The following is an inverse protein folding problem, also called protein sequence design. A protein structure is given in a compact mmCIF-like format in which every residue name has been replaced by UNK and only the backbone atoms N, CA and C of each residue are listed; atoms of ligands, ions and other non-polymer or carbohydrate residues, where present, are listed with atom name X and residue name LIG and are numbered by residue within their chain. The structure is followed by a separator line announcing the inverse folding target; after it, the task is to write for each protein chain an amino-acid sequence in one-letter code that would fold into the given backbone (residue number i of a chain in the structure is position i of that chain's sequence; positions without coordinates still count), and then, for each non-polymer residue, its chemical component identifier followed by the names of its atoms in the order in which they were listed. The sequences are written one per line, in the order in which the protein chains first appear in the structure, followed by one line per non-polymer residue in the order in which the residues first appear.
data_IF_450990069390
#
_entry.id   IF_450990069390
#
_cell.length_a   1.000
_cell.length_b   1.000
_cell.length_c   1.000
_cell.angle_alpha   90.00
_cell.angle_beta   90.00
_cell.angle_gamma   90.00
#
_symmetry.space_group_name_H-M   'P 1'
#
loop_
_entity.id
_entity.type
_entity.pdbx_description
1 polymer ?
#
# COMPACT_ATOMS: atom_id res chain seq x y z
N UNK A 1 -3.83 -4.69 25.09
CA UNK A 1 -2.35 -5.23 24.99
C UNK A 1 -2.39 -5.41 23.06
N UNK A 2 -2.85 -5.48 22.22
CA UNK A 2 -2.70 -5.32 20.71
C UNK A 2 -2.33 -3.33 20.26
N UNK A 3 -3.21 -2.62 20.86
CA UNK A 3 -3.03 -1.39 20.55
C UNK A 3 -1.43 -0.54 21.39
N UNK A 4 -1.03 -1.17 22.98
CA UNK A 4 0.03 -0.70 23.19
C UNK A 4 1.43 -0.70 22.65
N UNK A 5 1.01 -2.22 21.62
CA UNK A 5 2.48 -2.55 21.06
C UNK A 5 2.48 -1.64 19.67
N UNK A 6 1.81 -0.75 19.04
CA UNK A 6 1.85 -0.42 17.96
C UNK A 6 2.24 1.07 18.57
N UNK A 7 1.41 1.59 19.09
CA UNK A 7 2.31 2.65 20.04
C UNK A 7 3.55 2.32 20.48
N UNK A 8 3.46 1.32 21.32
CA UNK A 8 5.36 1.08 21.68
C UNK A 8 6.36 1.22 20.26
N UNK A 9 5.91 0.70 18.93
CA UNK A 9 6.82 0.82 17.85
C UNK A 9 6.77 2.30 17.44
N UNK A 10 5.84 3.05 17.80
CA UNK A 10 6.18 4.50 16.91
C UNK A 10 6.24 5.28 17.55
N UNK A 11 6.69 5.07 18.65
CA UNK A 11 7.79 5.80 19.97
C UNK A 11 9.38 5.24 19.78
N UNK A 12 8.99 3.86 19.68
CA UNK A 12 10.76 3.23 18.65
C UNK A 12 11.47 4.51 17.91
N UNK A 13 10.05 4.48 16.68
CA UNK A 13 10.64 4.59 15.35
C UNK A 13 11.14 6.18 15.48
N UNK A 14 10.39 7.15 15.80
CA UNK A 14 9.69 8.86 15.94
C UNK A 14 11.33 9.31 16.20
N UNK A 15 12.32 8.60 17.12
CA UNK A 15 13.55 9.42 16.98
C UNK A 15 14.73 9.19 15.40
N UNK A 16 14.11 8.04 15.24
CA UNK A 16 15.16 7.61 14.20
C UNK A 16 14.30 8.53 12.70
N UNK A 17 12.84 8.84 12.81
CA UNK A 17 12.87 9.45 11.50
C UNK A 17 12.97 10.95 12.12
N UNK A 18 13.07 11.32 13.13
CA UNK A 18 13.33 12.99 13.40
C UNK A 18 14.20 13.33 13.94
N UNK A 19 15.75 12.96 13.87
CA UNK A 19 16.67 13.03 14.39
C UNK A 19 16.73 14.33 14.90
N UNK A 20 17.38 14.60 16.15
CA UNK A 20 17.36 15.69 16.39
C UNK A 20 18.84 16.50 16.09
N UNK A 21 19.92 15.54 15.80
CA UNK A 21 21.30 16.31 14.99
C UNK A 21 21.24 16.17 13.91
N UNK A 22 20.29 15.72 13.00
CA UNK A 22 20.65 15.64 11.50
C UNK A 22 19.57 16.50 10.57
N UNK A 23 20.14 18.02 10.12
CA UNK A 23 18.99 18.90 9.68
C UNK A 23 18.77 18.49 8.04
N UNK A 24 19.56 17.82 7.89
CA UNK A 24 19.40 16.81 6.09
C UNK A 24 17.93 16.17 6.58
N UNK A 25 18.06 15.09 7.18
CA UNK A 25 17.12 14.26 6.98
C UNK A 25 16.02 15.14 7.27
N UNK A 26 15.49 16.01 8.22
CA UNK A 26 14.59 16.90 8.82
C UNK A 26 14.00 17.56 7.37
N UNK A 27 14.64 18.17 6.71
CA UNK A 27 14.32 18.99 5.76
C UNK A 27 13.66 18.03 4.86
N UNK A 28 14.61 16.89 4.13
CA UNK A 28 13.75 15.80 3.46
C UNK A 28 13.08 15.34 3.62
N UNK A 29 12.32 15.05 5.20
CA UNK A 29 10.88 14.26 5.66
C UNK A 29 10.27 15.86 5.65
N UNK A 30 10.28 16.99 5.53
CA UNK A 30 9.20 18.09 5.54
C UNK A 30 9.54 18.70 3.84
N UNK A 31 10.02 18.28 2.61
CA UNK A 31 10.04 18.03 1.69
C UNK A 31 9.07 17.10 1.01
N UNK A 32 8.90 15.95 1.48
CA UNK A 32 8.57 14.37 0.61
C UNK A 32 6.88 15.10 1.50
N UNK A 33 6.59 15.75 2.73
CA UNK A 33 5.39 15.88 3.05
C UNK A 33 4.63 17.10 2.46
N UNK A 34 5.39 17.91 1.69
CA UNK A 34 5.32 19.00 0.95
C UNK A 34 4.73 18.67 -0.54
N UNK A 35 5.65 17.80 -1.30
CA UNK A 35 5.38 17.07 -2.50
C UNK A 35 4.15 15.77 -2.60
N UNK A 36 4.05 15.57 -1.35
CA UNK A 36 2.80 14.57 -0.88
C UNK A 36 1.53 15.53 -0.89
N UNK A 37 1.23 17.00 -0.37
CA UNK A 37 0.38 17.77 -0.29
C UNK A 37 -0.07 18.24 -1.50
N UNK A 38 1.26 18.75 -2.43
CA UNK A 38 1.29 19.03 -3.80
C UNK A 38 0.23 18.36 -4.62
N UNK A 39 0.96 16.73 -5.00
CA UNK A 39 0.89 15.50 -5.70
C UNK A 39 -0.60 15.13 -5.05
N UNK A 40 -1.07 15.36 -3.92
CA UNK A 40 -2.85 14.85 -4.08
C UNK A 40 -3.60 15.79 -3.95
N UNK A 41 -3.42 17.56 -4.16
CA UNK A 41 -3.87 18.90 -4.47
C UNK A 41 -4.32 18.43 -6.08
N UNK A 42 -3.13 18.29 -7.01
CA UNK A 42 -3.34 18.25 -7.99
C UNK A 42 -4.07 16.67 -8.65
N UNK A 43 -4.20 15.48 -8.19
CA UNK A 43 -4.56 14.32 -8.01
C UNK A 43 -6.27 14.35 -7.87
N UNK A 44 -6.86 15.28 -6.71
CA UNK A 44 -7.85 15.67 -6.54
C UNK A 44 -8.47 16.95 -7.85
N UNK A 45 -7.67 17.31 -8.27
CA UNK A 45 -8.38 18.97 -9.12
C UNK A 45 -8.40 18.30 -10.47
N UNK A 46 -7.49 17.04 -11.13
CA UNK A 46 -7.67 16.46 -12.14
C UNK A 46 -8.89 16.00 -12.74
N UNK A 47 -9.69 15.45 -11.81
CA UNK A 47 -11.23 14.59 -12.47
C UNK A 47 -12.35 15.96 -12.32
N UNK A 48 -11.87 17.21 -11.72
CA UNK A 48 -12.77 18.45 -12.04
C UNK A 48 -12.51 18.55 -13.60
N UNK A 49 -11.35 19.01 -13.90
CA UNK A 49 -10.57 19.83 -14.87
C UNK A 49 -10.98 18.75 -16.19
N UNK A 50 -11.04 17.67 -16.22
CA UNK A 50 -11.86 16.70 -16.59
C UNK A 50 -13.24 16.91 -17.27
N UNK A 51 -14.40 17.35 -16.04
CA UNK A 51 -15.56 17.62 -16.10
C UNK A 51 -15.42 18.91 -16.86
N UNK A 52 -15.33 19.79 -16.29
CA UNK A 52 -15.19 20.80 -17.08
C UNK A 52 -15.05 21.07 -18.57
N UNK A 53 -13.72 20.02 -18.96
CA UNK A 53 -13.67 19.78 -20.60
C UNK A 53 -14.58 19.08 -20.94
N UNK A 54 -15.06 18.25 -20.46
CA UNK A 54 -16.35 17.73 -21.63
C UNK A 54 -17.60 18.57 -21.17
N UNK A 55 -17.90 19.47 -20.33
CA UNK A 55 -19.00 20.56 -19.86
C UNK A 55 -18.66 21.51 -21.03
N UNK A 56 -17.25 21.52 -21.96
CA UNK A 56 -16.88 22.86 -22.99
C UNK A 56 -17.49 21.86 -24.29
N UNK A 57 -17.42 20.79 -24.54
CA UNK A 57 -17.35 19.98 -25.52
C UNK A 57 -19.11 20.31 -26.48
N UNK A 58 -19.80 20.39 -25.55
CA UNK A 58 -21.04 20.84 -26.74
C UNK A 58 -21.19 22.25 -27.20
N UNK A 59 -21.01 22.89 -26.58
CA UNK A 59 -20.78 24.48 -26.51
C UNK A 59 -20.14 24.59 -28.03
N UNK A 60 -19.20 23.51 -28.19
CA UNK A 60 -18.28 24.07 -29.67
C UNK A 60 -19.48 23.66 -30.93
N UNK A 61 -20.46 23.06 -30.48
CA UNK A 61 -21.66 22.96 -31.68
C UNK A 61 -22.80 24.13 -31.88
N UNK A 62 -22.95 24.83 -30.50
CA UNK A 62 -24.40 25.39 -30.17
C UNK A 62 -23.48 26.55 -30.53
N UNK A 63 -22.81 27.50 -30.33
CA UNK A 63 -22.60 29.02 -31.36
C UNK A 63 -21.76 29.19 -32.20
N UNK A 64 -21.94 30.25 -32.94
CA UNK A 64 -21.92 30.96 -34.21
C UNK A 64 -20.14 30.99 -34.47
N UNK A 65 -20.05 30.84 -36.17
CA UNK A 65 -18.72 30.99 -36.25
C UNK A 65 -17.70 32.15 -35.62
N UNK A 66 -18.56 33.02 -35.28
CA UNK A 66 -17.43 34.08 -34.28
C UNK A 66 -17.41 33.16 -32.75
N UNK A 67 -18.18 32.55 -32.45
CA UNK A 67 -17.45 31.89 -30.84
C UNK A 67 -17.34 30.82 -31.06
N UNK A 68 -17.03 29.96 -32.08
CA UNK A 68 -16.16 28.71 -32.02
C UNK A 68 -14.96 28.77 -31.95
N UNK A 69 -14.07 29.57 -32.06
CA UNK A 69 -12.54 29.70 -31.95
C UNK A 69 -11.99 30.13 -30.38
N UNK A 70 -13.02 30.48 -29.46
CA UNK A 70 -12.61 31.20 -28.22
C UNK A 70 -13.11 29.57 -27.70
N UNK A 71 -14.52 29.18 -27.48
CA UNK A 71 -14.62 27.77 -27.25
C UNK A 71 -13.73 26.59 -27.60
N UNK A 72 -12.82 26.60 -28.95
CA UNK A 72 -11.79 25.20 -29.12
C UNK A 72 -10.46 25.82 -28.33
N UNK A 73 -10.70 27.12 -28.50
CA UNK A 73 -9.49 27.52 -27.35
C UNK A 73 -9.58 27.14 -25.95
N UNK A 74 -10.31 27.13 -24.96
CA UNK A 74 -11.03 26.98 -24.08
C UNK A 74 -10.78 25.37 -23.40
N UNK A 75 -11.15 24.74 -24.04
CA UNK A 75 -11.64 23.07 -24.66
C UNK A 75 -9.77 22.82 -24.69
N UNK A 76 -8.87 23.30 -25.64
CA UNK A 76 -7.74 22.83 -25.60
C UNK A 76 -6.72 23.14 -24.34
N UNK A 77 -7.03 24.38 -24.01
CA UNK A 77 -6.42 25.05 -22.81
C UNK A 77 -7.01 24.14 -21.41
N UNK A 78 -8.12 23.28 -21.56
CA UNK A 78 -8.41 22.57 -20.20
C UNK A 78 -7.55 21.26 -20.16
N UNK A 79 -7.36 21.03 -22.05
CA UNK A 79 -7.24 19.54 -22.26
C UNK A 79 -5.37 19.61 -21.67
N UNK A 80 -4.84 20.72 -21.71
CA UNK A 80 -3.58 21.11 -21.41
C UNK A 80 -3.13 21.17 -19.81
N UNK A 81 -4.09 22.00 -19.31
CA UNK A 81 -3.72 21.56 -17.61
C UNK A 81 -4.70 20.25 -17.43
N UNK A 82 -5.30 19.66 -17.86
CA UNK A 82 -5.51 18.11 -17.88
C UNK A 82 -4.27 17.69 -17.41
N UNK A 83 -3.46 18.05 -18.44
CA UNK A 83 -2.29 16.60 -18.64
C UNK A 83 -1.38 17.18 -18.01
N UNK A 84 -1.02 18.56 -17.78
CA UNK A 84 -0.22 19.32 -16.77
C UNK A 84 -0.18 18.96 -15.14
N UNK A 85 -1.71 18.98 -15.16
CA UNK A 85 -1.97 18.67 -13.57
C UNK A 85 -1.97 17.21 -13.11
N UNK A 86 -1.97 16.23 -14.36
CA UNK A 86 -2.06 14.58 -14.45
C UNK A 86 -0.10 14.60 -14.04
N UNK A 87 0.64 15.28 -14.63
CA UNK A 87 2.12 15.11 -14.93
C UNK A 87 2.39 15.67 -13.60
N UNK A 88 2.04 16.71 -13.15
CA UNK A 88 2.59 17.07 -11.56
C UNK A 88 2.36 16.32 -10.95
N UNK A 89 1.26 15.80 -11.00
CA UNK A 89 0.50 14.76 -9.56
C UNK A 89 1.67 13.79 -9.43
N UNK A 90 1.79 13.37 -10.49
CA UNK A 90 2.87 11.86 -10.46
C UNK A 90 4.40 12.46 -10.05
N UNK A 91 4.75 13.44 -10.94
CA UNK A 91 6.25 14.09 -10.48
C UNK A 91 6.45 14.37 -9.02
N UNK A 92 5.38 14.79 -8.51
CA UNK A 92 5.71 15.19 -6.61
C UNK A 92 5.43 14.11 -6.11
N UNK A 93 4.57 13.30 -6.60
CA UNK A 93 4.66 11.74 -6.14
C UNK A 93 6.18 10.83 -6.06
N UNK A 94 6.56 10.74 -7.32
CA UNK A 94 7.59 10.26 -7.44
C UNK A 94 8.93 11.01 -6.55
N UNK A 95 9.07 12.12 -6.62
CA UNK A 95 9.78 13.40 -5.94
C UNK A 95 9.76 12.76 -4.15
N UNK A 96 8.35 13.00 -3.53
CA UNK A 96 8.06 12.48 -2.39
C UNK A 96 8.86 11.46 -1.56
N UNK A 97 8.97 9.99 -2.41
CA UNK A 97 9.23 8.93 -2.70
C UNK A 97 10.80 9.14 -2.39
N UNK A 98 11.94 9.67 -3.60
CA UNK A 98 13.08 10.15 -4.13
C UNK A 98 13.64 10.57 -2.49
N UNK A 99 12.69 11.59 -1.96
CA UNK A 99 13.36 12.37 -0.82
C UNK A 99 13.15 11.60 0.39
N UNK A 100 11.74 11.08 0.96
CA UNK A 100 11.88 10.39 1.58
C UNK A 100 12.75 9.12 2.18
N UNK A 101 13.64 8.33 0.78
CA UNK A 101 13.81 7.18 0.45
C UNK A 101 15.33 7.04 1.56
N UNK A 102 16.01 8.38 1.16
CA UNK A 102 17.31 8.65 1.93
C UNK A 102 17.25 8.59 3.67
N UNK A 103 15.77 9.06 4.11
CA UNK A 103 15.28 8.66 5.44
C UNK A 103 15.43 7.20 6.30
N UNK A 104 14.34 6.83 5.23
CA UNK A 104 14.01 5.68 5.51
C UNK A 104 15.30 4.82 5.82
N UNK A 105 16.38 4.72 4.46
CA UNK A 105 17.54 3.85 4.51
C UNK A 105 18.05 4.31 5.43
N UNK A 106 18.65 5.19 6.21
CA UNK A 106 19.34 5.58 7.07
C UNK A 106 18.31 5.47 8.56
N UNK A 107 17.26 5.16 8.90
CA UNK A 107 16.56 4.56 9.86
C UNK A 107 16.83 3.34 9.79
N UNK A 108 16.63 2.72 8.65
CA UNK A 108 16.78 0.95 8.55
C UNK A 108 18.22 0.58 9.14
N UNK A 109 19.42 1.20 8.74
CA UNK A 109 20.76 1.24 8.84
C UNK A 109 20.80 1.57 10.42
N UNK A 110 20.74 2.39 11.01
CA UNK A 110 20.58 2.72 12.83
C UNK A 110 19.99 1.95 13.42
N UNK A 111 18.65 1.33 12.99
CA UNK A 111 18.08 0.12 13.68
C UNK A 111 18.64 -1.34 13.40
N UNK A 112 19.30 -1.61 12.23
CA UNK A 112 19.78 -2.69 12.02
C UNK A 112 21.48 -2.78 13.26
N UNK A 113 21.96 -1.59 13.04
CA UNK A 113 23.12 -1.55 14.01
C UNK A 113 22.94 -1.78 15.34
N UNK A 114 21.99 -1.10 15.83
CA UNK A 114 21.86 -1.20 17.09
C UNK A 114 21.11 -2.45 18.00
N UNK A 115 20.42 -3.52 16.50
CA UNK A 115 19.80 -4.86 16.97
C UNK A 115 21.11 -5.84 16.81
N UNK A 116 21.95 -5.47 16.13
CA UNK A 116 23.43 -6.02 16.05
C UNK A 116 24.06 -6.03 17.39
N UNK A 117 24.34 -4.93 17.52
CA UNK A 117 24.92 -4.31 19.17
C UNK A 117 24.14 -5.02 20.19
N UNK A 118 22.82 -4.95 20.29
CA UNK A 118 21.77 -5.63 21.25
C UNK A 118 22.48 -7.40 21.30
N UNK A 119 21.92 -7.45 19.99
CA UNK A 119 22.44 -9.40 19.95
C UNK A 119 23.96 -9.55 20.55
N UNK A 120 24.65 -8.76 20.02
CA UNK A 120 26.16 -9.01 20.73
C UNK A 120 26.42 -8.96 22.17
N UNK A 121 25.58 -8.30 22.65
CA UNK A 121 25.58 -7.89 24.14
C UNK A 121 25.09 -8.73 25.21
N UNK A 122 24.55 -9.94 24.15
CA UNK A 122 23.42 -10.78 25.42
C UNK A 122 24.39 -11.65 25.41
N UNK A 123 23.88 -12.56 27.06
CA UNK A 123 24.82 -13.23 27.11
C UNK A 123 25.30 -14.66 26.92
N UNK A 124 26.09 -15.17 26.37
CA UNK A 124 26.63 -16.60 26.31
C UNK A 124 25.54 -17.73 25.79
N UNK A 125 25.22 -17.96 26.69
CA UNK A 125 24.17 -18.88 26.99
C UNK A 125 22.78 -18.71 26.04
N UNK A 126 22.83 -17.58 25.42
CA UNK A 126 21.76 -17.00 24.36
C UNK A 126 22.14 -17.53 23.68
N UNK A 127 23.33 -17.43 22.84
CA UNK A 127 24.07 -17.70 21.99
C UNK A 127 24.07 -19.35 21.41
N UNK A 128 24.77 -20.09 22.58
CA UNK A 128 24.73 -21.40 22.34
C UNK A 128 22.81 -22.17 22.10
N UNK A 129 22.02 -21.55 22.80
CA UNK A 129 20.81 -22.29 22.76
C UNK A 129 20.07 -21.83 21.30
N UNK A 130 20.54 -20.53 20.45
CA UNK A 130 19.76 -20.08 19.34
C UNK A 130 20.62 -20.38 18.28
N UNK A 131 20.04 -20.91 17.10
CA UNK A 131 20.88 -21.52 16.11
C UNK A 131 21.13 -19.99 15.09
N UNK A 132 22.22 -19.48 14.99
CA UNK A 132 22.78 -18.39 14.65
C UNK A 132 21.93 -17.75 12.94
N UNK A 133 21.46 -18.72 12.44
CA UNK A 133 20.98 -18.91 11.17
C UNK A 133 19.33 -18.04 11.17
N UNK A 134 18.88 -18.56 12.67
CA UNK A 134 17.83 -17.79 12.75
C UNK A 134 17.60 -16.39 13.10
N UNK A 135 18.69 -16.07 13.61
CA UNK A 135 18.89 -14.37 14.11
C UNK A 135 19.27 -13.91 13.04
N UNK A 136 20.17 -13.85 12.28
CA UNK A 136 20.23 -13.39 10.65
C UNK A 136 18.75 -12.76 9.92
N UNK A 137 18.27 -13.82 9.83
CA UNK A 137 16.58 -13.77 9.80
C UNK A 137 15.65 -13.11 10.31
N UNK A 138 15.71 -13.05 11.74
CA UNK A 138 15.35 -11.73 12.64
C UNK A 138 15.67 -10.53 12.23
N UNK A 139 17.10 -10.41 11.73
CA UNK A 139 17.08 -8.66 11.39
C UNK A 139 16.98 -8.63 10.25
N UNK A 140 16.97 -9.57 9.18
CA UNK A 140 16.46 -8.79 7.79
C UNK A 140 15.22 -8.48 7.79
N UNK A 141 14.42 -9.79 8.54
CA UNK A 141 12.51 -9.40 8.26
C UNK A 141 12.46 -8.12 9.18
N UNK A 142 13.04 -8.13 10.34
CA UNK A 142 12.87 -7.04 11.03
C UNK A 142 12.79 -5.54 10.70
N UNK A 143 14.32 -5.42 9.59
CA UNK A 143 14.55 -4.19 9.03
C UNK A 143 13.15 -4.23 7.87
N UNK A 144 13.06 -4.77 6.84
CA UNK A 144 12.31 -5.24 5.88
C UNK A 144 11.02 -4.80 6.55
N UNK A 145 10.03 -5.03 7.12
CA UNK A 145 8.95 -5.02 7.99
C UNK A 145 8.99 -3.69 8.64
N UNK A 146 10.30 -2.84 8.72
CA UNK A 146 9.90 -1.36 9.77
C UNK A 146 10.27 -0.73 8.32
N UNK A 147 10.94 -0.58 7.34
CA UNK A 147 10.88 -0.18 5.89
C UNK A 147 9.86 0.00 5.46
N UNK A 148 9.11 -1.22 5.31
CA UNK A 148 7.07 -1.52 4.85
C UNK A 148 6.70 -0.34 5.78
N UNK A 149 6.50 -0.38 6.95
CA UNK A 149 5.54 0.27 7.82
C UNK A 149 5.46 1.49 7.55
N UNK A 150 6.65 2.05 7.75
CA UNK A 150 7.15 3.52 7.53
C UNK A 150 6.94 4.10 6.33
N UNK A 151 7.36 3.28 5.16
CA UNK A 151 6.56 3.97 3.45
C UNK A 151 4.88 3.60 3.74
N UNK A 152 4.86 2.29 4.13
CA UNK A 152 3.23 2.09 4.10
C UNK A 152 1.79 3.21 4.41
N UNK A 153 2.50 3.17 5.97
CA UNK A 153 1.60 3.98 6.46
C UNK A 153 1.65 5.31 6.51
N UNK A 154 3.34 6.33 6.20
CA UNK A 154 2.88 7.45 6.08
C UNK A 154 2.95 7.92 4.37
N UNK A 155 2.77 7.09 3.81
CA UNK A 155 2.79 7.71 2.20
C UNK A 155 1.76 6.94 1.36
N UNK A 156 1.16 5.86 2.25
CA UNK A 156 -0.12 5.07 1.63
C UNK A 156 -1.45 5.73 2.53
N UNK A 157 -1.41 5.46 3.76
CA UNK A 157 -2.92 5.52 5.08
C UNK A 157 -2.91 6.54 4.92
N UNK A 158 -1.81 7.40 5.60
CA UNK A 158 -2.38 9.00 6.08
C UNK A 158 -2.61 9.76 4.88
N UNK A 159 -2.05 9.74 3.67
CA UNK A 159 -2.49 10.74 2.48
C UNK A 159 -3.91 9.93 1.88
N UNK A 160 -4.36 8.71 2.03
CA UNK A 160 -5.42 8.04 1.31
C UNK A 160 -6.81 8.68 2.58
N UNK A 161 -6.50 8.54 4.05
CA UNK A 161 -6.86 9.00 5.07
C UNK A 161 -7.73 10.97 4.60
N UNK A 162 -6.74 11.78 4.13
CA UNK A 162 -6.79 12.61 3.59
C UNK A 162 -7.88 13.16 2.40
N UNK A 163 -7.23 12.39 1.31
CA UNK A 163 -8.16 11.92 0.24
C UNK A 163 -9.36 11.84 0.71
N UNK A 164 -9.69 10.83 1.27
CA UNK A 164 -11.15 10.62 1.87
C UNK A 164 -12.16 11.69 2.18
N UNK A 165 -11.56 12.19 3.50
CA UNK A 165 -12.10 13.59 3.96
C UNK A 165 -12.44 14.47 2.98
N UNK A 166 -11.28 14.88 2.15
CA UNK A 166 -11.40 15.82 1.53
C UNK A 166 -12.56 15.70 -0.45
N UNK A 167 -12.27 14.77 -0.61
CA UNK A 167 -13.44 14.02 -1.22
C UNK A 167 -14.36 14.20 -0.97
N UNK A 168 -15.10 14.06 0.43
CA UNK A 168 -16.45 13.93 0.69
C UNK A 168 -16.61 15.32 1.06
N UNK A 169 -15.83 16.31 1.52
CA UNK A 169 -15.80 17.58 1.65
C UNK A 169 -16.40 18.34 0.56
N UNK A 170 -15.51 17.58 -0.94
CA UNK A 170 -15.92 18.73 -2.00
C UNK A 170 -17.13 17.90 -2.22
N UNK A 171 -16.85 16.59 -2.56
CA UNK A 171 -18.70 16.24 -2.56
C UNK A 171 -20.06 16.88 -2.00
N UNK A 172 -19.92 17.02 -0.51
CA UNK A 172 -20.68 17.66 0.14
C UNK A 172 -21.11 19.14 -0.71
N UNK A 173 -20.13 19.76 -0.73
CA UNK A 173 -20.02 21.22 -0.85
C UNK A 173 -20.73 21.41 -2.59
N UNK A 174 -20.23 20.20 -3.76
CA UNK A 174 -21.26 20.40 -5.19
C UNK A 174 -22.22 19.78 -5.38
N UNK A 175 -22.31 18.39 -4.91
CA UNK A 175 -23.34 17.69 -4.74
C UNK A 175 -24.50 17.68 -3.84
N UNK A 176 -24.27 18.25 -2.57
CA UNK A 176 -25.07 17.97 -1.47
C UNK A 176 -25.14 17.36 -0.34
N UNK A 177 -25.77 16.90 0.68
CA UNK A 177 -25.84 15.58 1.48
C UNK A 177 -25.55 13.99 0.93
N UNK A 178 -26.56 14.36 0.21
CA UNK A 178 -26.87 12.75 -0.50
C UNK A 178 -25.92 12.01 -1.10
N UNK A 179 -25.12 12.89 -2.24
CA UNK A 179 -24.13 12.06 -2.65
C UNK A 179 -22.81 11.59 -1.65
N UNK A 180 -22.65 12.64 -0.70
CA UNK A 180 -21.53 12.26 0.39
C UNK A 180 -22.06 10.96 0.91
N UNK A 181 -23.10 11.01 1.61
CA UNK A 181 -23.63 10.33 2.44
C UNK A 181 -23.35 8.62 1.97
N UNK A 182 -23.94 8.37 0.39
CA UNK A 182 -23.65 7.23 -0.32
C UNK A 182 -22.09 6.75 -0.24
N UNK A 183 -20.85 7.61 -0.53
CA UNK A 183 -19.69 7.04 -0.71
C UNK A 183 -19.37 6.94 0.74
N UNK A 184 -19.71 7.86 2.19
CA UNK A 184 -18.82 7.40 3.20
C UNK A 184 -19.86 5.74 3.49
N UNK A 185 -21.09 6.12 3.65
CA UNK A 185 -21.27 4.14 3.81
C UNK A 185 -20.81 3.26 2.91
N UNK A 186 -20.35 3.67 1.59
CA UNK A 186 -19.85 2.85 0.58
C UNK A 186 -18.45 2.19 1.18
N UNK A 187 -17.90 3.60 2.04
CA UNK A 187 -16.28 3.34 2.33
C UNK A 187 -16.30 2.25 3.49
N UNK A 188 -17.39 2.80 4.26
CA UNK A 188 -17.53 1.74 5.68
C UNK A 188 -18.00 0.13 5.56
N UNK A 189 -18.73 0.18 4.27
CA UNK A 189 -18.95 -1.14 4.13
C UNK A 189 -17.67 -2.35 3.77
N UNK A 190 -17.14 -1.32 2.40
CA UNK A 190 -16.11 -1.62 2.28
C UNK A 190 -14.34 -2.23 3.28
N UNK A 191 -14.62 -1.35 4.15
CA UNK A 191 -13.97 -1.10 5.15
C UNK A 191 -14.07 -2.44 6.44
N UNK A 192 -15.10 -2.67 7.07
CA UNK A 192 -15.71 -3.66 7.58
C UNK A 192 -15.59 -5.07 6.78
N UNK A 193 -15.86 -4.95 5.67
CA UNK A 193 -15.80 -6.14 4.87
C UNK A 193 -14.15 -6.73 4.40
N UNK A 194 -13.21 -5.69 4.15
CA UNK A 194 -12.03 -5.79 4.40
C UNK A 194 -11.23 -6.32 5.28
N UNK A 195 -11.44 -5.64 6.38
CA UNK A 195 -11.54 -6.14 7.85
C UNK A 195 -11.90 -7.95 7.88
N UNK A 196 -13.10 -7.87 8.13
CA UNK A 196 -13.34 -9.33 8.10
C UNK A 196 -13.23 -10.88 7.64
N UNK A 197 -12.48 -10.24 6.06
CA UNK A 197 -12.38 -11.22 4.93
C UNK A 197 -10.97 -11.32 5.59
N UNK A 198 -9.96 -10.16 5.85
CA UNK A 198 -8.31 -10.10 6.01
C UNK A 198 -8.40 -11.13 7.15
N UNK A 199 -9.02 -10.68 8.44
CA UNK A 199 -8.94 -11.54 9.56
C UNK A 199 -8.73 -13.34 9.44
N UNK A 200 -9.87 -13.37 8.07
CA UNK A 200 -10.02 -15.21 8.03
C UNK A 200 -9.28 -15.32 7.05
N UNK A 201 -8.75 -14.73 6.20
CA UNK A 201 -7.24 -14.60 5.66
C UNK A 201 -5.71 -15.22 5.97
N UNK A 202 -5.67 -14.99 7.13
CA UNK A 202 -4.77 -14.59 8.01
C UNK A 202 -4.37 -16.56 8.12
N UNK A 203 -5.17 -16.91 8.60
CA UNK A 203 -5.43 -18.71 8.46
C UNK A 203 -4.48 -19.29 7.36
N UNK A 204 -4.75 -19.05 6.43
CA UNK A 204 -4.42 -19.37 5.01
C UNK A 204 -3.24 -19.04 4.94
N UNK A 205 -2.64 -17.57 5.10
CA UNK A 205 -1.48 -17.27 4.51
C UNK A 205 -0.38 -18.12 5.35
N UNK A 206 -0.41 -18.11 7.12
CA UNK A 206 0.31 -18.73 8.01
C UNK A 206 0.16 -20.10 7.71
N UNK A 207 -0.74 -20.84 6.88
CA UNK A 207 -0.50 -22.05 7.13
C UNK A 207 0.69 -22.29 5.41
N UNK A 208 0.30 -21.42 4.54
CA UNK A 208 1.05 -21.33 3.86
C UNK A 208 2.57 -21.00 4.19
N UNK A 209 3.08 -20.11 4.83
CA UNK A 209 4.38 -19.58 5.68
C UNK A 209 4.44 -20.26 5.93
N UNK A 210 4.14 -21.68 7.12
CA UNK A 210 4.27 -22.35 7.94
C UNK A 210 5.33 -23.71 6.64
N UNK A 211 4.47 -24.36 5.84
CA UNK A 211 4.89 -25.01 4.81
C UNK A 211 6.05 -24.57 4.32
N UNK A 212 5.74 -22.86 4.12
CA UNK A 212 7.57 -22.62 3.23
C UNK A 212 8.31 -22.94 4.12
N UNK A 213 8.52 -22.44 5.36
CA UNK A 213 9.45 -22.68 6.27
C UNK A 213 10.36 -24.28 6.59
N UNK A 214 8.97 -25.00 6.46
CA UNK A 214 9.45 -26.58 6.28
C UNK A 214 10.50 -26.91 5.56
N UNK A 215 9.88 -26.65 3.84
CA UNK A 215 10.28 -26.53 2.55
C UNK A 215 11.79 -26.08 3.27
N UNK A 216 12.13 -24.92 3.46
CA UNK A 216 14.00 -24.18 3.48
C UNK A 216 14.01 -25.14 4.38
N UNK A 217 14.13 -25.44 5.31
CA UNK A 217 14.59 -26.74 6.58
C UNK A 217 14.81 -28.01 5.84
N UNK A 218 14.13 -28.02 5.29
CA UNK A 218 14.21 -29.82 4.21
C UNK A 218 15.54 -29.17 3.52
N UNK A 219 15.66 -28.40 2.27
CA UNK A 219 16.49 -28.10 1.82
C UNK A 219 18.00 -27.96 2.49
N UNK A 220 17.75 -27.26 3.17
CA UNK A 220 19.45 -26.57 4.06
C UNK A 220 20.00 -28.06 4.64
N UNK A 221 19.00 -29.00 5.30
CA UNK A 221 19.28 -30.24 6.37
C UNK A 221 19.96 -31.39 5.05
N UNK A 222 19.17 -31.71 3.82
CA UNK A 222 19.66 -32.14 2.75
C UNK A 222 20.80 -31.66 1.88
N UNK A 223 21.24 -30.42 2.14
CA UNK A 223 22.36 -29.83 1.20
C UNK A 223 23.28 -29.85 2.16
N UNK A 224 23.47 -29.61 3.86
CA UNK A 224 24.55 -29.83 4.75
C UNK A 224 24.96 -31.13 4.86
N UNK A 225 24.09 -32.05 4.56
CA UNK A 225 23.94 -33.65 4.64
C UNK A 225 24.40 -34.16 3.47
N UNK A 226 24.72 -33.43 2.43
CA UNK A 226 24.53 -34.22 0.85
C UNK A 226 25.72 -35.57 0.85
N UNK A 227 26.64 -35.33 1.59
CA UNK A 227 27.59 -36.56 1.16
C UNK A 227 27.26 -37.58 2.12
N UNK A 228 26.25 -38.18 3.26
CA UNK A 228 25.32 -38.54 3.77
C UNK A 228 25.10 -39.31 2.79
N UNK A 229 23.83 -38.52 1.99
CA UNK A 229 22.71 -38.66 0.85
C UNK A 229 23.47 -39.57 -0.06
N UNK A 230 24.85 -38.84 -0.46
CA UNK A 230 25.55 -39.61 -1.50
C UNK A 230 26.26 -40.79 -1.14
N UNK A 231 26.77 -41.00 0.20
CA UNK A 231 27.24 -42.38 0.85
C UNK A 231 26.49 -43.76 0.68
N UNK A 232 24.92 -42.91 1.19
CA UNK A 232 24.29 -44.03 1.28
C UNK A 232 23.16 -44.88 -0.26
N UNK A 233 23.52 -43.74 -1.06
CA UNK A 233 22.66 -43.33 -2.46
C UNK A 233 21.39 -43.01 -2.47
N UNK A 234 20.94 -42.19 -0.94
CA UNK A 234 19.49 -42.12 -0.81
C UNK A 234 18.90 -40.95 -1.55
N UNK A 235 19.36 -40.75 -2.51
CA UNK A 235 18.65 -38.89 -3.29
C UNK A 235 17.49 -39.57 -4.12
N UNK A 236 16.96 -40.16 -4.28
CA UNK A 236 15.41 -40.62 -4.54
C UNK A 236 14.88 -40.49 -3.35
N UNK A 237 15.10 -40.72 -1.93
CA UNK A 237 14.36 -41.13 -0.55
C UNK A 237 14.01 -39.08 -0.10
N UNK A 238 15.07 -38.33 -0.34
CA UNK A 238 15.36 -36.63 -0.28
C UNK A 238 14.33 -36.62 -1.17
N UNK A 239 14.35 -36.90 -2.78
CA UNK A 239 13.83 -36.11 -3.53
C UNK A 239 11.94 -36.10 -3.17
N UNK A 240 11.69 -37.63 -2.98
CA UNK A 240 10.40 -38.25 -2.27
C UNK A 240 10.25 -37.39 -1.24
N UNK A 241 11.09 -37.02 -0.42
CA UNK A 241 10.67 -36.25 0.98
C UNK A 241 10.64 -34.69 0.83
N UNK A 242 11.47 -34.17 -0.10
CA UNK A 242 10.52 -32.98 -0.42
C UNK A 242 9.62 -32.72 -1.65
N UNK A 243 9.77 -33.68 -2.43
CA UNK A 243 7.87 -33.38 -2.93
C UNK A 243 6.53 -33.64 -1.82
N UNK A 244 6.95 -34.37 -1.27
CA UNK A 244 5.91 -34.37 0.10
C UNK A 244 5.59 -33.27 0.30
N UNK A 245 6.86 -32.23 0.66
CA UNK A 245 6.56 -31.04 1.08
C UNK A 245 6.02 -29.83 0.08
N UNK A 246 6.53 -30.14 -1.07
CA UNK A 246 6.17 -29.38 -2.23
C UNK A 246 4.60 -28.77 -2.15
N UNK A 247 4.54 -30.37 -2.34
CA UNK A 247 2.82 -30.75 -2.65
C UNK A 247 2.01 -29.86 -1.04
N UNK A 248 2.48 -30.06 -0.33
CA UNK A 248 1.58 -29.29 1.12
C UNK A 248 1.79 -27.72 1.23
N UNK A 249 3.09 -27.08 0.53
CA UNK A 249 3.10 -25.80 0.43
C UNK A 249 1.95 -25.08 -0.85
N UNK A 250 2.26 -25.86 -2.03
CA UNK A 250 0.86 -26.16 -3.23
C UNK A 250 -0.54 -26.06 -3.06
N UNK A 251 -0.86 -27.01 -1.82
CA UNK A 251 -2.21 -26.63 -1.34
C UNK A 251 -2.35 -25.49 -0.59
N UNK A 252 -0.94 -24.89 0.69
CA UNK A 252 -1.76 -24.38 1.18
C UNK A 252 -1.48 -22.84 0.06
N UNK A 253 -0.62 -22.33 -0.34
CA UNK A 253 -0.56 -21.49 -1.57
C UNK A 253 -1.88 -21.18 -2.31
N UNK A 254 -2.28 -21.97 -3.07
CA UNK A 254 -3.62 -22.03 -3.85
C UNK A 254 -4.71 -21.52 -3.05
N UNK A 255 -4.70 -21.98 -1.53
CA UNK A 255 -5.78 -21.93 -0.34
C UNK A 255 -5.68 -20.44 -0.15
N UNK A 256 -4.69 -19.54 0.54
CA UNK A 256 -3.91 -18.71 0.46
C UNK A 256 -4.06 -17.40 -0.92
N UNK A 257 -3.82 -18.27 -2.00
CA UNK A 257 -4.66 -17.79 -3.73
C UNK A 257 -6.09 -16.95 -3.58
N UNK A 258 -6.82 -18.18 -3.88
CA UNK A 258 -8.05 -18.40 -3.75
C UNK A 258 -8.87 -17.41 -2.55
N UNK A 259 -8.47 -17.73 -1.23
CA UNK A 259 -8.79 -15.98 -0.31
C UNK A 259 -8.47 -15.03 -0.95
N UNK A 260 -7.29 -14.31 -1.59
CA UNK A 260 -6.86 -13.42 -1.73
C UNK A 260 -8.18 -12.79 -3.17
N UNK A 261 -8.29 -13.85 -4.04
CA UNK A 261 -9.33 -13.83 -5.12
C UNK A 261 -10.48 -13.00 -4.63
N UNK A 262 -11.16 -13.97 -3.50
CA UNK A 262 -12.58 -13.89 -2.87
C UNK A 262 -12.41 -12.35 -2.27
N UNK A 263 -11.35 -11.98 -1.53
CA UNK A 263 -11.18 -10.32 -1.53
C UNK A 263 -11.42 -9.76 -2.33
N UNK A 264 -10.76 -9.64 -3.52
CA UNK A 264 -10.81 -8.40 -4.80
C UNK A 264 -11.90 -8.86 -5.14
N UNK A 265 -12.67 -9.54 -5.31
CA UNK A 265 -13.87 -9.71 -5.82
C UNK A 265 -14.73 -8.96 -5.05
N UNK A 266 -14.97 -9.62 -4.28
CA UNK A 266 -15.83 -8.80 -2.85
C UNK A 266 -15.91 -7.30 -2.63
N UNK A 267 -14.32 -6.85 -2.83
CA UNK A 267 -14.28 -5.35 -2.70
C UNK A 267 -14.71 -4.58 -4.37
N UNK A 268 -14.06 -5.25 -5.39
CA UNK A 268 -14.88 -5.01 -6.33
C UNK A 268 -16.54 -4.31 -6.52
N UNK A 269 -17.30 -5.50 -6.19
CA UNK A 269 -18.72 -5.72 -6.10
C UNK A 269 -19.14 -4.36 -5.42
N UNK A 270 -18.56 -4.34 -4.02
CA UNK A 270 -18.92 -2.86 -3.68
C UNK A 270 -19.09 -1.59 -3.59
N UNK A 271 -17.95 -1.09 -4.28
CA UNK A 271 -17.17 -0.53 -5.16
C UNK A 271 -18.19 -0.09 -6.07
N UNK A 272 -18.34 -1.11 -7.16
CA UNK A 272 -19.16 -1.33 -8.45
C UNK A 272 -20.78 -0.59 -7.92
N UNK A 273 -20.96 -1.66 -6.68
CA UNK A 273 -22.41 -1.03 -6.03
C UNK A 273 -22.70 0.50 -5.52
N UNK A 274 -21.34 0.89 -5.44
CA UNK A 274 -21.58 2.29 -4.87
C UNK A 274 -21.31 3.41 -6.04
N UNK A 275 -20.58 2.89 -7.24
CA UNK A 275 -20.91 3.80 -8.29
C UNK A 275 -22.16 3.78 -8.98
N UNK A 276 -22.95 2.47 -9.15
CA UNK A 276 -23.94 2.90 -9.49
C UNK A 276 -25.30 3.20 -9.04
N UNK A 277 -24.97 2.99 -7.61
CA UNK A 277 -25.91 4.12 -6.91
C UNK A 277 -25.50 5.71 -7.23
N UNK A 278 -24.41 6.21 -7.37
CA UNK A 278 -24.21 7.30 -7.60
C UNK A 278 -24.64 7.78 -8.68
N UNK A 279 -24.21 7.01 -9.82
CA UNK A 279 -24.66 7.21 -11.01
C UNK A 279 -26.53 7.32 -11.76
N UNK A 280 -27.27 6.57 -11.05
CA UNK A 280 -28.48 6.62 -10.70
C UNK A 280 -28.93 7.66 -10.45
N UNK A 281 -28.70 8.61 -8.81
CA UNK A 281 -28.90 9.79 -7.88
C UNK A 281 -28.65 10.38 -9.16
N UNK A 282 -27.40 10.38 -9.90
CA UNK A 282 -27.27 11.74 -11.04
C UNK A 282 -27.76 11.71 -11.59
N UNK A 283 -28.36 10.79 -12.71
CA UNK A 283 -29.30 10.88 -13.46
C UNK A 283 -31.17 11.17 -13.35
N UNK A 284 -31.29 10.53 -11.90
CA UNK A 284 -32.20 11.22 -11.22
C UNK A 284 -32.53 13.30 -10.75
N UNK A 285 -31.26 13.23 -9.89
CA UNK A 285 -31.13 15.00 -10.36
C UNK A 285 -31.46 15.66 -11.47
N UNK A 286 -30.46 15.23 -12.66
CA UNK A 286 -30.33 16.02 -14.00
C UNK A 286 -32.20 15.70 -14.20
N UNK A 287 -32.94 14.98 -14.06
CA UNK A 287 -34.43 14.65 -14.74
C UNK A 287 -35.25 15.97 -13.97
N UNK A 288 -34.64 16.17 -12.50
CA UNK A 288 -35.70 16.87 -11.75
C UNK A 288 -35.16 18.36 -11.85
N UNK A 289 -34.16 18.95 -12.77
CA UNK A 289 -33.66 20.10 -13.14
C UNK A 289 -32.88 20.77 -12.05
N UNK A 290 -32.05 19.90 -11.39
CA UNK A 290 -31.07 20.43 -10.15
C UNK A 290 -29.96 20.09 -10.97
#
# INVERSE_FOLDING_TARGET
MKNERYYKIFRLLKPYLWSSKRYDLKLRVIFAVFCMIISKGFGLITPIILGKTVDSLPKLNNTGENGINEYLLISISLIIAYGLARISSFVFGELRDTFFSKVSQNAIRLLSLKVFEHIHSLPLQFHLNKQTGSLSRFIDRGTKGIDFLLRYVFFNIIPTLIEIILVSVILFSLYGFSFSFVIILTIIIYTIFTFKITSWRVKFRREMNNADNLISTKIIDSLINYETVKYFGNEKHEYNRLDLSLKKYEIAANSSRYSLSFLNISQTIIIMIGIIVMLTMSVFEIRNGT
#
